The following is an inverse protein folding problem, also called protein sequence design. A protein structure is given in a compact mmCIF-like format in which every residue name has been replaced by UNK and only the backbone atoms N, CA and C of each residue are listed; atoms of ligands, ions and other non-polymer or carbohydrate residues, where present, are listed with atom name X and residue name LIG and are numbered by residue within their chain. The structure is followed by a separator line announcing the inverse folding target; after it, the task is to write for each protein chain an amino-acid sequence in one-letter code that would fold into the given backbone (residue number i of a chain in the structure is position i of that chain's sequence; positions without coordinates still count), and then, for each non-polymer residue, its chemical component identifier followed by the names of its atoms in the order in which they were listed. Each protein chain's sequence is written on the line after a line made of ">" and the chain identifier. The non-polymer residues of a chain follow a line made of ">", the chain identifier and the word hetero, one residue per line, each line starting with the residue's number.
data_IF_992044080597
#
_entry.id   IF_992044080597
#
_cell.length_a   1.000
_cell.length_b   1.000
_cell.length_c   1.000
_cell.angle_alpha   90.00
_cell.angle_beta   90.00
_cell.angle_gamma   90.00
#
_symmetry.space_group_name_H-M   'P 1'
#
loop_
_entity.id
_entity.type
_entity.pdbx_description
1 polymer ?
#
# COMPACT_ATOMS: atom_id res chain seq x y z
N UNK A 1 14.06 14.34 -59.04
CA UNK A 1 14.50 14.20 -57.59
C UNK A 1 13.19 14.42 -57.29
N UNK A 2 12.58 13.59 -57.01
CA UNK A 2 11.35 13.46 -56.16
C UNK A 2 11.49 13.78 -54.27
N UNK A 3 10.96 14.33 -53.89
CA UNK A 3 11.12 14.64 -52.07
C UNK A 3 9.73 14.02 -52.07
N UNK A 4 9.66 12.58 -51.70
CA UNK A 4 8.19 12.17 -50.69
C UNK A 4 7.74 12.78 -49.82
N UNK A 5 7.56 13.75 -48.97
CA UNK A 5 6.79 13.95 -47.76
C UNK A 5 5.50 13.33 -47.83
N UNK A 6 5.97 12.30 -46.77
CA UNK A 6 4.67 11.55 -46.58
C UNK A 6 4.26 12.04 -44.55
N UNK A 7 3.16 13.23 -44.81
CA UNK A 7 2.45 13.47 -43.43
C UNK A 7 2.16 12.39 -43.13
N UNK A 8 2.62 11.30 -41.68
CA UNK A 8 1.64 11.15 -41.45
C UNK A 8 1.21 11.05 -40.11
N UNK A 9 -0.52 11.79 -40.53
CA UNK A 9 -1.25 12.19 -39.37
C UNK A 9 -2.13 11.01 -38.42
N UNK A 10 -1.23 11.11 -36.94
CA UNK A 10 -1.68 10.06 -36.11
C UNK A 10 -2.96 10.43 -35.79
N UNK A 11 -4.43 9.86 -35.98
CA UNK A 11 -5.80 10.23 -35.32
C UNK A 11 -5.58 9.51 -34.03
N UNK A 12 -5.12 9.76 -32.92
CA UNK A 12 -5.31 9.64 -31.69
C UNK A 12 -7.09 9.92 -31.24
N UNK A 13 -7.90 9.02 -31.72
CA UNK A 13 -9.17 9.29 -31.07
C UNK A 13 -8.73 8.45 -29.32
N UNK A 14 -8.83 9.29 -28.80
CA UNK A 14 -8.95 8.64 -26.89
C UNK A 14 -10.50 8.44 -26.63
N UNK A 15 -10.78 7.13 -27.02
CA UNK A 15 -11.92 6.79 -25.99
C UNK A 15 -10.99 6.35 -24.78
N UNK A 16 -11.95 7.16 -23.62
CA UNK A 16 -11.92 7.03 -22.13
C UNK A 16 -11.61 5.29 -21.45
N UNK A 17 -10.60 5.10 -21.65
CA UNK A 17 -10.61 3.48 -20.64
C UNK A 17 -10.62 3.58 -19.58
N UNK A 18 -10.60 4.24 -18.73
CA UNK A 18 -10.16 4.96 -17.27
C UNK A 18 -10.73 4.21 -16.11
N UNK A 19 -12.10 3.40 -16.70
CA UNK A 19 -13.15 2.98 -15.54
C UNK A 19 -12.73 1.37 -15.09
N UNK A 20 -12.50 0.37 -17.06
CA UNK A 20 -12.75 -0.88 -16.97
C UNK A 20 -11.09 -1.05 -16.82
N UNK A 21 -9.73 -0.57 -16.93
CA UNK A 21 -8.66 -1.11 -16.88
C UNK A 21 -7.88 -1.15 -15.53
N UNK A 22 -8.41 -0.06 -14.62
CA UNK A 22 -8.48 0.34 -13.16
C UNK A 22 -8.93 -1.01 -12.61
N UNK A 23 -10.22 -1.74 -12.71
CA UNK A 23 -10.51 -2.87 -12.23
C UNK A 23 -9.94 -4.22 -12.49
N UNK A 24 -9.66 -4.08 -13.60
CA UNK A 24 -8.92 -5.30 -14.18
C UNK A 24 -7.89 -5.24 -12.82
N UNK A 25 -6.69 -4.18 -12.60
CA UNK A 25 -5.37 -4.70 -12.05
C UNK A 25 -5.68 -4.62 -10.58
N UNK A 26 -6.63 -4.00 -10.18
CA UNK A 26 -7.19 -4.21 -8.43
C UNK A 26 -7.14 -5.87 -8.08
N UNK A 27 -8.22 -6.85 -9.10
CA UNK A 27 -8.32 -7.66 -8.54
C UNK A 27 -6.60 -8.98 -9.32
N UNK A 28 -6.19 -8.65 -10.21
CA UNK A 28 -5.27 -9.34 -10.71
C UNK A 28 -3.94 -8.65 -9.59
N UNK A 29 -4.01 -7.71 -9.23
CA UNK A 29 -3.32 -7.57 -7.25
C UNK A 29 -3.03 -8.28 -6.69
N UNK A 30 -4.15 -8.64 -5.91
CA UNK A 30 -5.13 -9.27 -5.34
C UNK A 30 -4.82 -10.93 -5.28
N UNK A 31 -4.59 -11.43 -6.87
CA UNK A 31 -4.56 -12.22 -6.67
C UNK A 31 -3.16 -13.18 -7.08
N UNK A 32 -1.84 -11.49 -7.27
CA UNK A 32 -0.62 -11.82 -7.13
C UNK A 32 -0.17 -11.77 -5.67
N UNK A 33 -1.12 -10.79 -5.18
CA UNK A 33 -1.03 -11.24 -3.62
C UNK A 33 -0.81 -12.48 -2.97
N UNK A 34 -2.41 -13.03 -3.04
CA UNK A 34 -2.38 -14.24 -2.69
C UNK A 34 -1.36 -15.34 -3.31
N UNK A 35 -0.81 -15.37 -4.74
CA UNK A 35 -0.01 -16.32 -5.33
C UNK A 35 1.51 -16.08 -4.18
N UNK A 36 2.14 -15.00 -4.03
CA UNK A 36 2.75 -14.37 -3.02
C UNK A 36 2.87 -15.03 -1.63
N UNK A 37 1.67 -15.37 -0.93
CA UNK A 37 1.04 -15.46 0.33
C UNK A 37 1.52 -17.14 0.09
N UNK A 38 0.65 -17.56 -0.52
CA UNK A 38 0.66 -18.93 -0.94
C UNK A 38 2.15 -19.65 -1.15
N UNK A 39 3.50 -18.69 -1.46
CA UNK A 39 4.84 -19.53 -1.70
C UNK A 39 5.33 -18.66 -0.65
N UNK A 40 4.43 -18.57 0.78
CA UNK A 40 5.27 -18.17 1.74
C UNK A 40 6.05 -16.84 1.77
N UNK A 41 6.09 -16.03 1.08
CA UNK A 41 6.80 -14.76 0.66
C UNK A 41 6.87 -13.25 2.06
N UNK A 42 8.32 -13.60 2.10
CA UNK A 42 8.18 -12.15 3.13
C UNK A 42 7.63 -10.95 2.74
N UNK A 43 6.86 -10.08 3.03
CA UNK A 43 6.53 -8.64 2.90
C UNK A 43 7.06 -7.63 3.56
N UNK A 44 7.47 -6.39 3.10
CA UNK A 44 7.56 -5.50 3.51
C UNK A 44 6.65 -4.58 2.59
N UNK A 45 6.17 -4.11 3.81
CA UNK A 45 4.58 -3.31 3.02
C UNK A 45 4.64 -1.53 3.62
N UNK A 46 4.83 -0.90 2.63
CA UNK A 46 4.36 0.84 2.83
C UNK A 46 2.61 1.13 2.63
N UNK A 47 2.17 1.44 3.26
CA UNK A 47 0.22 1.77 3.50
C UNK A 47 0.65 3.49 2.71
N UNK A 48 -0.10 3.71 2.30
CA UNK A 48 -0.78 5.06 2.09
C UNK A 48 -1.72 5.28 1.31
N UNK A 49 -2.38 6.45 0.99
CA UNK A 49 -3.21 6.94 0.48
C UNK A 49 -3.09 7.57 -0.75
N UNK A 50 -4.07 6.96 -2.47
CA UNK A 50 -3.75 7.22 -3.36
C UNK A 50 -4.36 8.33 -3.95
N UNK A 51 -3.78 9.19 -5.22
CA UNK A 51 -4.52 10.19 -5.27
C UNK A 51 -6.31 10.62 -5.49
N UNK A 52 -6.88 9.46 -5.51
CA UNK A 52 -7.81 9.30 -5.61
C UNK A 52 -9.02 8.73 -4.29
N UNK A 53 -7.89 9.23 -2.77
CA UNK A 53 -8.16 8.89 -2.43
C UNK A 53 -8.37 7.88 -1.52
N UNK A 54 -7.87 6.32 -2.22
CA UNK A 54 -7.97 5.32 -1.90
C UNK A 54 -7.26 4.73 -1.01
N UNK A 55 -6.79 3.68 0.51
CA UNK A 55 -6.27 3.41 0.63
C UNK A 55 -5.40 1.99 0.09
N UNK A 56 -4.15 2.26 0.04
CA UNK A 56 -3.42 1.41 -0.84
C UNK A 56 -2.22 0.91 -0.06
N UNK A 57 -1.79 -0.60 -0.16
CA UNK A 57 -0.33 -0.78 -0.06
C UNK A 57 0.17 -0.73 -1.48
N UNK A 58 2.00 -0.27 -1.02
CA UNK A 58 3.06 -1.08 -1.80
C UNK A 58 3.35 -1.92 -1.34
N UNK A 59 3.81 -3.11 -1.87
CA UNK A 59 4.28 -4.25 -1.44
C UNK A 59 5.54 -4.57 -2.38
N UNK A 60 6.48 -5.10 -1.21
CA UNK A 60 7.89 -5.91 -1.56
C UNK A 60 7.27 -7.32 -1.07
N UNK A 61 7.09 -8.14 -2.00
CA UNK A 61 7.11 -9.16 -1.84
C UNK A 61 8.72 -10.36 -1.92
N UNK A 62 9.24 -10.77 -1.29
CA UNK A 62 10.75 -11.50 -0.79
C UNK A 62 10.51 -13.00 -1.28
N UNK A 63 10.91 -13.76 -1.80
CA UNK A 63 11.07 -15.22 -1.49
C UNK A 63 12.65 -15.37 -1.27
N UNK A 64 13.21 -16.65 -1.68
CA UNK A 64 14.65 -17.06 -1.27
C UNK A 64 15.16 -16.07 -3.25
N UNK A 65 15.05 -16.40 -4.09
CA UNK A 65 15.06 -16.09 -5.37
C UNK A 65 14.63 -15.24 -6.06
N UNK A 66 13.49 -14.34 -5.50
CA UNK A 66 13.02 -13.14 -6.51
C UNK A 66 12.60 -12.86 -5.07
N UNK A 67 12.19 -11.26 -5.57
CA UNK A 67 11.43 -9.99 -5.31
C UNK A 67 11.04 -9.24 -6.14
N UNK A 68 9.45 -9.03 -5.75
CA UNK A 68 8.90 -8.30 -7.02
C UNK A 68 8.05 -7.37 -5.70
N UNK A 69 7.74 -6.19 -6.54
CA UNK A 69 7.38 -5.15 -6.01
C UNK A 69 5.98 -4.98 -7.11
N UNK A 70 4.49 -4.40 -5.57
CA UNK A 70 3.47 -4.36 -6.46
C UNK A 70 2.31 -3.57 -5.72
N UNK A 71 1.19 -2.84 -6.31
CA UNK A 71 0.56 -2.49 -5.46
C UNK A 71 -1.12 -3.45 -5.35
N UNK A 72 -1.74 -2.75 -3.96
CA UNK A 72 -2.72 -3.70 -3.35
C UNK A 72 -3.78 -2.72 -3.14
N UNK A 73 -5.07 -2.76 -3.19
CA UNK A 73 -6.20 -1.81 -2.46
C UNK A 73 -6.05 -2.21 -1.19
N UNK A 74 -5.93 -1.30 0.39
CA UNK A 74 -5.89 -1.71 1.47
C UNK A 74 -6.94 -1.72 1.86
N UNK A 75 -8.53 -1.68 1.54
CA UNK A 75 -9.57 -1.62 2.09
C UNK A 75 -9.96 -2.76 3.36
N UNK A 76 -10.66 -2.94 3.85
CA UNK A 76 -10.87 -3.25 5.55
C UNK A 76 -10.49 -4.90 5.61
N UNK A 77 -11.34 -5.26 4.67
CA UNK A 77 -11.26 -6.87 4.35
C UNK A 77 -9.75 -7.46 4.19
N UNK A 78 -8.79 -7.04 2.89
CA UNK A 78 -7.57 -7.07 2.51
C UNK A 78 -6.58 -6.21 3.42
N UNK A 79 -6.93 -5.80 4.38
CA UNK A 79 -6.33 -5.16 5.15
C UNK A 79 -6.14 -6.72 6.48
N UNK A 80 -7.30 -6.56 6.95
CA UNK A 80 -7.60 -8.01 7.83
C UNK A 80 -6.41 -9.09 7.72
N UNK A 81 -7.20 -9.77 6.70
CA UNK A 81 -6.08 -10.64 5.80
C UNK A 81 -4.21 -10.74 5.85
N UNK A 82 -3.89 -9.61 4.83
CA UNK A 82 -2.66 -9.03 5.10
C UNK A 82 -1.94 -9.44 6.47
N UNK A 83 -3.16 -8.77 7.36
CA UNK A 83 -2.14 -8.61 9.24
C UNK A 83 -2.29 -10.02 9.27
N UNK A 84 -3.05 -10.87 9.29
CA UNK A 84 -3.49 -12.28 9.84
C UNK A 84 -2.31 -13.28 9.12
N UNK A 85 -2.08 -13.06 7.79
CA UNK A 85 -0.90 -13.49 7.16
C UNK A 85 0.25 -12.53 8.39
N UNK A 86 0.58 -11.44 8.05
CA UNK A 86 2.17 -11.17 8.70
C UNK A 86 2.03 -11.74 9.73
N UNK A 87 1.29 -11.72 11.04
CA UNK A 87 1.49 -12.21 12.40
C UNK A 87 1.62 -13.75 12.56
N UNK A 88 0.31 -14.16 11.34
CA UNK A 88 0.42 -15.42 12.15
C UNK A 88 1.02 -16.81 11.15
N UNK A 89 1.34 -16.23 9.76
CA UNK A 89 2.10 -16.72 8.54
C UNK A 89 0.93 -17.62 7.96
N UNK A 90 -0.11 -17.72 8.27
CA UNK A 90 -1.55 -18.67 7.64
C UNK A 90 -1.91 -17.94 6.63
N UNK A 91 -1.85 -18.24 5.41
CA UNK A 91 -2.63 -17.56 4.35
C UNK A 91 -4.22 -17.77 4.79
N UNK A 92 -5.02 -16.70 4.38
CA UNK A 92 -6.46 -16.51 3.76
C UNK A 92 -6.88 -16.69 2.53
N UNK A 93 -7.30 -16.95 2.22
CA UNK A 93 -7.98 -16.15 0.83
C UNK A 93 -8.36 -15.11 0.89
N UNK A 94 -7.78 -14.02 0.13
CA UNK A 94 -7.91 -12.85 -0.77
C UNK A 94 -8.92 -12.91 -1.99
N UNK A 95 -9.88 -12.48 -1.82
CA UNK A 95 -10.85 -12.11 -2.95
C UNK A 95 -10.80 -10.64 -3.33
N UNK A 96 -10.73 -9.66 -4.52
CA UNK A 96 -11.51 -8.51 -4.58
C UNK A 96 -12.92 -8.61 -4.57
N UNK A 97 -13.31 -7.14 -4.01
CA UNK A 97 -14.74 -7.15 -3.64
C UNK A 97 -14.72 -5.25 -4.02
N UNK A 98 -15.25 -5.26 -5.23
CA UNK A 98 -14.98 -3.79 -5.77
C UNK A 98 -15.92 -2.74 -5.11
N UNK A 99 -17.68 -3.41 -4.58
CA UNK A 99 -18.14 -2.48 -3.65
C UNK A 99 -17.26 -2.24 -2.66
N UNK A 100 -16.79 -2.95 -2.03
CA UNK A 100 -15.93 -2.90 -0.63
C UNK A 100 -14.71 -1.85 -1.14
N UNK A 101 -14.29 -2.03 -2.12
CA UNK A 101 -12.95 -1.14 -2.39
C UNK A 101 -13.66 0.60 -2.68
N UNK A 102 -14.64 0.11 -3.37
CA UNK A 102 -15.60 1.86 -3.73
C UNK A 102 -16.19 2.72 -2.31
N UNK A 103 -16.43 2.09 -1.52
CA UNK A 103 -16.85 2.54 -0.01
C UNK A 103 -15.60 3.09 0.65
N UNK A 104 -14.31 2.05 0.29
CA UNK A 104 -13.09 2.54 1.23
C UNK A 104 -12.34 3.82 1.15
N UNK A 105 -12.95 5.14 0.08
CA UNK A 105 -12.43 5.83 0.11
C UNK A 105 -12.39 7.16 1.79
N UNK A 106 -11.08 7.35 1.65
CA UNK A 106 -10.69 8.20 2.71
C UNK A 106 -10.25 9.56 2.42
N UNK A 107 -10.70 10.38 3.34
CA UNK A 107 -9.84 11.61 3.15
C UNK A 107 -8.78 11.74 3.83
N UNK A 108 -8.34 10.75 4.86
CA UNK A 108 -7.39 11.34 6.16
C UNK A 108 -5.93 9.81 5.14
N UNK A 109 -5.12 10.09 5.67
CA UNK A 109 -3.86 9.36 5.47
C UNK A 109 -4.16 8.27 6.14
N UNK A 110 -4.21 7.07 5.01
CA UNK A 110 -4.19 5.80 5.40
C UNK A 110 -2.92 5.38 6.37
N UNK A 111 -1.81 5.73 6.20
CA UNK A 111 -0.85 5.54 6.92
C UNK A 111 -0.75 5.55 8.24
N UNK A 112 -1.60 6.97 8.86
CA UNK A 112 -1.52 7.45 10.08
C UNK A 112 -2.86 6.71 10.78
N UNK A 113 -3.74 6.21 10.22
CA UNK A 113 -4.78 5.18 10.44
C UNK A 113 -4.00 4.42 10.85
N UNK A 114 -3.65 3.78 10.24
CA UNK A 114 -2.68 1.94 10.12
C UNK A 114 -1.95 2.25 11.65
N UNK A 115 -0.95 3.16 11.39
CA UNK A 115 -0.43 3.21 12.62
C UNK A 115 -0.73 3.25 14.19
N UNK A 116 -1.82 4.40 14.36
CA UNK A 116 -2.60 4.44 15.39
C UNK A 116 -3.71 3.06 15.55
N UNK A 117 -3.58 2.43 14.32
CA UNK A 117 -4.55 1.05 14.89
C UNK A 117 -3.64 0.10 15.32
N UNK A 118 -2.18 -0.23 14.94
CA UNK A 118 -1.10 -0.91 15.46
C UNK A 118 -0.94 -0.36 16.72
N UNK A 119 -0.85 0.78 16.91
CA UNK A 119 0.14 1.02 18.25
C UNK A 119 -1.46 0.70 19.47
N UNK A 120 -2.53 1.19 19.30
CA UNK A 120 -3.95 0.59 19.90
C UNK A 120 -3.81 -0.76 20.16
N UNK A 121 -3.11 -1.91 19.37
CA UNK A 121 -3.45 -3.19 19.76
C UNK A 121 -2.11 -3.76 20.32
N UNK A 122 -0.99 -2.86 21.08
CA UNK A 122 -0.42 -2.70 21.53
C UNK A 122 1.04 -3.29 20.71
N UNK A 123 0.73 -3.27 19.43
CA UNK A 123 2.22 -3.65 18.64
C UNK A 123 3.51 -2.05 19.23
N UNK A 124 4.41 -2.74 18.50
CA UNK A 124 5.93 -1.99 19.23
C UNK A 124 5.97 -1.08 18.14
N UNK A 125 5.79 -0.26 17.54
CA UNK A 125 6.71 0.91 16.58
C UNK A 125 8.30 0.83 16.67
N UNK A 126 8.79 0.44 15.87
CA UNK A 126 10.56 0.39 15.72
C UNK A 126 10.93 2.14 14.70
N UNK A 127 11.18 2.93 14.92
CA UNK A 127 11.79 4.15 14.87
C UNK A 127 12.65 4.43 13.96
N UNK A 128 12.74 4.62 13.01
CA UNK A 128 14.66 5.23 12.48
C UNK A 128 14.28 6.51 12.97
N UNK A 129 15.75 6.85 13.62
CA UNK A 129 16.43 8.19 14.12
C UNK A 129 17.03 8.37 13.01
N UNK A 130 16.33 9.83 12.54
CA UNK A 130 16.47 10.62 11.83
C UNK A 130 17.40 11.48 12.95
N UNK A 131 18.48 12.37 12.96
CA UNK A 131 19.16 12.87 13.44
C UNK A 131 19.33 14.23 12.87
N UNK A 132 18.04 14.75 11.83
CA UNK A 132 17.59 16.17 11.57
C UNK A 132 16.24 16.21 11.79
N UNK A 133 15.37 17.37 11.89
CA UNK A 133 14.30 17.62 11.73
C UNK A 133 13.65 17.01 10.63
N UNK A 134 12.82 16.17 10.53
CA UNK A 134 12.20 15.54 9.23
C UNK A 134 10.79 16.21 8.90
N UNK A 135 10.51 16.00 7.95
CA UNK A 135 9.36 16.65 7.33
C UNK A 135 8.38 15.70 8.08
N UNK A 136 8.35 13.94 8.26
CA UNK A 136 8.03 13.14 7.87
C UNK A 136 8.18 12.28 8.95
N UNK A 137 7.39 11.60 9.82
CA UNK A 137 7.90 10.53 11.02
C UNK A 137 8.35 9.15 10.22
N UNK A 138 9.26 8.80 10.46
CA UNK A 138 9.43 7.29 9.76
C UNK A 138 9.16 5.83 11.07
N UNK A 139 8.61 5.32 10.92
CA UNK A 139 8.88 3.85 11.58
C UNK A 139 8.62 2.61 10.73
N UNK A 140 8.74 1.58 11.37
CA UNK A 140 8.06 0.35 10.96
C UNK A 140 7.58 -0.80 12.60
N UNK A 141 6.80 -1.64 11.96
CA UNK A 141 6.21 -2.33 12.93
C UNK A 141 7.34 -4.03 11.84
N UNK A 142 7.48 -5.06 13.08
CA UNK A 142 7.80 -6.33 12.66
C UNK A 142 6.78 -7.09 12.88
N UNK A 143 6.55 -8.27 12.07
CA UNK A 143 5.73 -9.41 11.91
C UNK A 143 6.46 -10.40 11.83
N UNK A 144 5.95 -11.85 12.12
CA UNK A 144 6.59 -12.63 11.79
C UNK A 144 7.06 -13.21 10.11
N UNK A 145 5.80 -12.75 9.58
CA UNK A 145 5.86 -12.95 8.05
C UNK A 145 6.12 -11.48 7.01
N UNK A 146 6.76 -10.69 7.97
CA UNK A 146 7.16 -9.35 6.90
C UNK A 146 7.23 -8.06 8.28
N UNK A 147 7.31 -7.11 7.69
CA UNK A 147 7.13 -4.98 8.04
C UNK A 147 5.96 -4.26 7.48
N UNK A 148 5.72 -3.60 7.97
CA UNK A 148 4.95 -2.59 7.52
C UNK A 148 5.70 -1.39 7.81
N UNK A 149 5.92 -0.31 6.88
CA UNK A 149 7.14 0.54 6.93
C UNK A 149 5.87 1.90 7.37
N UNK A 150 6.33 2.91 7.66
CA UNK A 150 5.29 3.92 7.86
C UNK A 150 6.55 5.51 7.44
N UNK A 151 5.37 6.11 6.41
CA UNK A 151 5.90 7.33 6.25
C UNK A 151 4.96 8.47 5.97
N UNK A 152 4.78 9.01 7.37
CA UNK A 152 4.03 10.02 7.71
C UNK A 152 4.28 11.36 8.02
N UNK A 153 3.58 12.06 7.12
CA UNK A 153 4.16 13.39 7.24
C UNK A 153 3.87 14.20 8.45
N UNK A 154 4.23 14.96 9.22
CA UNK A 154 3.95 15.51 10.46
C UNK A 154 2.99 17.02 10.43
N UNK A 155 2.05 16.77 10.99
CA UNK A 155 1.24 17.75 11.32
C UNK A 155 0.85 17.66 12.06
N UNK A 156 0.42 18.89 13.13
CA UNK A 156 0.22 19.08 14.60
C UNK A 156 -1.01 18.29 14.60
N UNK A 157 -1.45 17.43 14.45
CA UNK A 157 -2.31 16.44 14.65
C UNK A 157 -1.34 15.08 15.02
N UNK A 158 -0.53 14.96 13.66
CA UNK A 158 0.17 14.12 14.12
C UNK A 158 1.21 14.37 15.14
N UNK A 159 1.96 15.37 15.81
CA UNK A 159 2.65 15.45 16.38
C UNK A 159 2.41 15.82 17.61
N UNK A 160 1.26 16.22 17.50
CA UNK A 160 0.22 15.66 18.96
C UNK A 160 -0.12 14.34 19.51
N UNK A 161 -0.09 13.40 18.56
CA UNK A 161 -0.36 11.99 18.56
C UNK A 161 0.86 11.87 19.05
N UNK A 162 1.90 11.72 18.32
CA UNK A 162 3.31 11.09 18.54
C UNK A 162 3.91 11.75 20.12
N UNK A 163 4.07 12.71 20.34
CA UNK A 163 4.04 13.24 21.64
C UNK A 163 3.58 12.54 22.90
N UNK A 164 2.14 12.22 22.79
CA UNK A 164 1.12 11.69 23.84
C UNK A 164 1.56 10.02 24.00
N UNK A 165 2.53 9.88 22.71
CA UNK A 165 2.57 8.48 22.94
C UNK A 165 4.12 8.51 23.39
N UNK A 166 4.84 9.42 23.57
CA UNK A 166 6.11 9.30 23.99
C UNK A 166 7.04 8.95 23.01
N UNK A 167 6.77 9.10 21.41
CA UNK A 167 7.19 8.33 20.21
C UNK A 167 7.94 9.55 20.06
N UNK A 168 7.95 10.84 20.06
CA UNK A 168 8.94 12.04 20.16
C UNK A 168 9.66 13.12 21.09
#
# INVERSE_FOLDING_TARGET
>A
MITNNSNMVFNFNFVSSSQLEIVNRNEESCKTLQDFIGKEARLIIQSYTNKEGYPMFKIEAILTNNTSQFFVPAYKEITEKVYNYLRTGKPQEIVFNEEAFEMSKIESDFSFILFQAEMNMGIRINQSLDFRPSTYFKGFTKHKKGQIHYNIKRTEVVDAYLTEKELI
#
